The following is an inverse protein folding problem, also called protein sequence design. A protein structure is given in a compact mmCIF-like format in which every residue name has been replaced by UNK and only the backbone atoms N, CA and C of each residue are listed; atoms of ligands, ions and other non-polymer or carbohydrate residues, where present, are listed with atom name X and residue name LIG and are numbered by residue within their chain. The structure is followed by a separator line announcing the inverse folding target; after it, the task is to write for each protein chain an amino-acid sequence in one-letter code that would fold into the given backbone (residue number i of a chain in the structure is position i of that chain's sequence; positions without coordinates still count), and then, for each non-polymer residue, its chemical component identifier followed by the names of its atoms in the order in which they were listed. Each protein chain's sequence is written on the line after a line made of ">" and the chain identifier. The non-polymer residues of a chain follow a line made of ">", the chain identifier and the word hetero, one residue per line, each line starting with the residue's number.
data_IF_060455662552
#
_entry.id   IF_060455662552
#
_cell.length_a   1.000
_cell.length_b   1.000
_cell.length_c   1.000
_cell.angle_alpha   90.00
_cell.angle_beta   90.00
_cell.angle_gamma   90.00
#
_symmetry.space_group_name_H-M   'P 1'
#
loop_
_entity.id
_entity.type
_entity.pdbx_description
1 polymer ?
#
# COMPACT_ATOMS: atom_id res chain seq x y z
N UNK A 1 11.76 7.98 -0.45
CA UNK A 1 11.21 9.19 -1.96
C UNK A 1 10.26 9.64 -1.77
N UNK A 2 9.05 9.16 -1.95
CA UNK A 2 7.29 10.13 -1.95
C UNK A 2 7.51 11.09 -0.74
N UNK A 3 7.85 10.89 0.42
CA UNK A 3 7.84 11.57 1.66
C UNK A 3 8.76 13.00 1.47
N UNK A 4 9.97 12.81 0.67
CA UNK A 4 10.93 13.72 0.36
C UNK A 4 10.38 14.63 -0.52
N UNK A 5 9.18 14.17 -1.65
CA UNK A 5 8.12 14.63 -2.56
C UNK A 5 7.30 15.75 -1.50
N UNK A 6 6.44 15.27 -0.53
CA UNK A 6 5.69 15.92 0.08
C UNK A 6 6.51 17.01 0.59
N UNK A 7 7.48 16.89 1.19
CA UNK A 7 8.60 18.34 2.05
C UNK A 7 9.12 18.68 1.28
N UNK A 8 9.09 18.61 0.17
CA UNK A 8 9.99 19.30 -1.19
C UNK A 8 8.50 20.16 -2.19
N UNK A 9 7.54 20.25 -1.12
CA UNK A 9 6.21 20.97 -2.01
C UNK A 9 5.79 20.71 -3.37
N UNK A 10 6.47 19.20 -3.76
CA UNK A 10 6.28 18.54 -5.18
C UNK A 10 5.09 17.57 -4.89
N UNK A 11 4.59 17.30 -3.47
CA UNK A 11 3.05 16.41 -3.25
C UNK A 11 2.02 17.56 -2.15
N UNK A 12 1.06 17.31 -2.76
CA UNK A 12 0.30 17.57 -1.72
C UNK A 12 -0.40 17.20 -0.78
N UNK A 13 -1.42 16.60 -2.16
CA UNK A 13 -2.11 15.43 -1.32
C UNK A 13 -2.15 14.03 -1.88
N UNK A 14 -2.04 12.54 -0.85
CA UNK A 14 -1.42 11.61 -1.89
C UNK A 14 -1.93 10.34 -0.96
N UNK A 15 -2.51 9.75 -1.69
CA UNK A 15 -3.22 8.24 -1.38
C UNK A 15 -2.23 7.26 -1.47
N UNK A 16 -1.57 7.02 -0.07
CA UNK A 16 -1.07 5.94 0.08
C UNK A 16 -1.72 4.12 -0.22
N UNK A 17 -1.58 3.21 -1.04
CA UNK A 17 -2.18 2.00 -0.98
C UNK A 17 -1.21 1.14 -1.01
N UNK A 18 -1.60 0.15 0.76
CA UNK A 18 -0.52 -0.79 0.75
C UNK A 18 -1.13 -2.03 0.48
N UNK A 19 -0.74 -2.73 -0.83
CA UNK A 19 -1.46 -4.41 -0.72
C UNK A 19 -0.20 -5.69 -0.40
N UNK A 20 -1.55 -6.37 -0.06
CA UNK A 20 -0.75 -7.82 0.44
C UNK A 20 -1.70 -9.04 0.31
N UNK A 21 -1.15 -10.05 -0.74
CA UNK A 21 -1.45 -11.40 -0.48
C UNK A 21 -1.52 -12.54 1.03
N UNK A 22 -2.28 -12.31 1.12
CA UNK A 22 -2.51 -13.44 2.44
C UNK A 22 -2.12 -14.67 1.98
N UNK A 23 -0.94 -15.53 1.82
CA UNK A 23 -0.67 -16.81 1.12
C UNK A 23 0.25 -17.72 2.19
N UNK A 24 -0.44 -19.28 2.05
CA UNK A 24 0.78 -20.03 2.85
C UNK A 24 0.98 -20.97 2.06
N UNK A 25 2.23 -21.72 2.07
CA UNK A 25 3.25 -22.67 1.45
C UNK A 25 1.62 -24.03 1.09
N UNK A 26 0.80 -23.66 2.13
CA UNK A 26 -0.19 -25.00 1.68
C UNK A 26 -0.51 -24.70 0.66
N UNK A 27 -1.59 -23.01 1.17
CA UNK A 27 -2.67 -23.15 0.33
C UNK A 27 -2.17 -22.74 -1.41
N UNK A 28 -1.25 -22.31 -1.53
CA UNK A 28 -0.44 -22.62 -3.15
C UNK A 28 -0.15 -23.67 -3.18
N UNK A 29 0.53 -24.94 -2.69
CA UNK A 29 0.71 -26.06 -3.09
C UNK A 29 -1.20 -26.96 -3.60
N UNK A 30 -2.19 -26.85 -2.46
CA UNK A 30 -3.47 -27.16 -2.79
C UNK A 30 -3.94 -26.68 -3.77
N UNK A 31 -3.21 -25.41 -4.58
CA UNK A 31 -3.53 -24.35 -5.09
C UNK A 31 -5.40 -23.73 -5.09
N UNK A 32 -5.30 -22.93 -3.51
CA UNK A 32 -6.29 -22.79 -3.32
C UNK A 32 -6.11 -20.97 -3.55
N UNK A 33 -7.46 -20.71 -3.59
CA UNK A 33 -7.69 -18.46 -3.96
C UNK A 33 -6.59 -18.39 -3.30
N UNK A 34 -5.90 -17.57 -3.27
CA UNK A 34 -5.18 -16.60 -2.07
C UNK A 34 -6.24 -15.34 -2.14
N UNK A 35 -6.02 -15.32 -0.77
CA UNK A 35 -6.99 -13.75 -0.76
C UNK A 35 -6.14 -12.56 -0.73
N UNK A 36 -6.19 -11.71 -1.24
CA UNK A 36 -6.05 -10.30 -1.03
C UNK A 36 -6.58 -9.14 -0.81
N UNK A 37 -4.95 -8.28 0.40
CA UNK A 37 -5.83 -7.18 0.94
C UNK A 37 -5.09 -5.66 0.43
N UNK A 38 -6.06 -4.81 0.53
CA UNK A 38 -5.26 -3.19 0.51
C UNK A 38 -5.89 -2.53 1.64
N UNK A 39 -4.30 -1.45 2.06
CA UNK A 39 -4.95 -0.79 2.80
C UNK A 39 -4.48 0.60 2.24
N UNK A 40 -5.58 1.58 2.70
CA UNK A 40 -5.34 2.87 2.24
C UNK A 40 -4.98 4.02 3.19
N UNK A 41 -4.12 4.77 2.78
CA UNK A 41 -3.66 5.72 4.07
C UNK A 41 -3.68 7.42 3.23
N UNK A 42 -4.22 8.52 3.80
CA UNK A 42 -4.47 9.57 3.04
C UNK A 42 -3.54 10.68 3.71
N UNK A 43 -2.28 10.64 2.77
CA UNK A 43 -1.74 11.94 3.49
C UNK A 43 -1.68 12.89 3.01
N UNK A 44 -1.67 14.37 4.03
CA UNK A 44 -1.96 16.06 3.38
C UNK A 44 -0.46 16.34 3.80
N UNK A 45 -0.07 17.15 3.12
CA UNK A 45 1.22 18.51 3.69
C UNK A 45 0.19 19.46 4.43
N UNK A 46 0.79 19.45 5.78
CA UNK A 46 0.71 20.10 6.62
C UNK A 46 1.13 21.71 6.47
N UNK A 47 0.00 22.18 6.34
CA UNK A 47 0.31 24.11 5.43
C UNK A 47 0.84 24.92 7.03
#
# INVERSE_FOLDING_TARGET
>A
DIFRKIESQELDNVLFVATGALLSPIAVQQKDTIPCVAHAIWFERSR
#
